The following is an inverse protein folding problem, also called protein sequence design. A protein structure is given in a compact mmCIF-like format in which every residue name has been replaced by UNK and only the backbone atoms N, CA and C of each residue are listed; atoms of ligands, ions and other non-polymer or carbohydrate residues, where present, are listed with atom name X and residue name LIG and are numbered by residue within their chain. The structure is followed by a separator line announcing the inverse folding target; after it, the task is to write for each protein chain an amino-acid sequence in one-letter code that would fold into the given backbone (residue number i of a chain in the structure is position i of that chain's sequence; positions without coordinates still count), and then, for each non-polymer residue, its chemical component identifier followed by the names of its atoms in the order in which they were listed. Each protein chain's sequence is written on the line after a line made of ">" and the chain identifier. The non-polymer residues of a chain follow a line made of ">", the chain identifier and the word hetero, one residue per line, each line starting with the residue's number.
data_IF_749741377264
#
_entry.id   IF_749741377264
#
_cell.length_a   1.000
_cell.length_b   1.000
_cell.length_c   1.000
_cell.angle_alpha   90.00
_cell.angle_beta   90.00
_cell.angle_gamma   90.00
#
_symmetry.space_group_name_H-M   'P 1'
#
loop_
_entity.id
_entity.type
_entity.pdbx_description
1 polymer ?
#
# COMPACT_ATOMS: atom_id res chain seq x y z
N UNK A 1 -7.43 -6.88 -5.33
CA UNK A 1 -6.37 -5.76 -5.29
C UNK A 1 -5.80 -5.28 -4.06
N UNK A 2 -4.50 -4.26 -4.56
CA UNK A 2 -4.40 -3.66 -2.72
C UNK A 2 -5.26 -1.89 -2.75
N UNK A 3 -5.42 -1.58 -1.08
CA UNK A 3 -6.41 -0.96 -1.16
C UNK A 3 -5.73 0.52 -1.41
N UNK A 4 -6.64 1.51 -1.86
CA UNK A 4 -5.53 2.50 -2.13
C UNK A 4 -5.29 3.70 -1.45
N UNK A 5 -4.36 2.79 -0.11
CA UNK A 5 -4.82 3.96 0.71
C UNK A 5 -3.01 4.24 1.17
N UNK A 6 -2.75 5.69 2.01
CA UNK A 6 -1.59 5.99 2.13
C UNK A 6 -1.59 6.32 3.89
N UNK A 7 -0.97 5.74 4.63
CA UNK A 7 -0.24 6.27 6.33
C UNK A 7 0.68 7.23 6.31
N UNK A 8 0.29 8.37 6.53
CA UNK A 8 0.84 9.47 6.89
C UNK A 8 0.95 9.78 8.25
N UNK A 9 1.99 10.42 9.07
CA UNK A 9 1.89 10.71 10.32
C UNK A 9 0.96 11.94 10.33
N UNK A 10 1.42 13.07 9.73
CA UNK A 10 0.99 14.61 9.27
C UNK A 10 -0.67 14.26 9.40
N UNK A 11 -0.51 13.51 7.84
CA UNK A 11 -1.85 13.45 8.09
C UNK A 11 -3.07 12.57 7.93
N UNK A 12 -2.40 11.84 8.52
CA UNK A 12 -3.43 10.44 9.13
C UNK A 12 -3.44 9.39 7.45
N UNK A 13 -4.79 9.12 7.61
CA UNK A 13 -5.00 7.99 6.33
C UNK A 13 -5.28 8.98 5.55
N UNK A 14 -4.84 8.93 4.14
CA UNK A 14 -4.53 9.79 2.92
C UNK A 14 -5.20 8.68 1.64
N UNK A 15 -5.62 8.89 1.17
CA UNK A 15 -6.57 8.17 -0.15
C UNK A 15 -5.20 8.35 -1.28
N UNK A 16 -4.65 7.72 -2.38
CA UNK A 16 -4.02 7.54 -3.47
C UNK A 16 -4.45 8.38 -4.58
N UNK A 17 -3.68 9.41 -5.11
CA UNK A 17 -5.12 10.52 -6.08
C UNK A 17 -5.51 9.49 -7.41
N UNK A 18 -6.60 9.16 -8.02
CA UNK A 18 -6.65 8.91 -8.95
C UNK A 18 -6.04 8.82 -10.29
N UNK A 19 -5.61 10.10 -10.51
CA UNK A 19 -4.25 9.87 -11.44
C UNK A 19 -2.97 8.96 -11.17
N UNK A 20 -3.04 8.39 -10.23
CA UNK A 20 -2.00 7.51 -9.52
C UNK A 20 -2.17 6.04 -9.29
N UNK A 21 -3.53 6.10 -9.28
CA UNK A 21 -4.34 4.73 -9.52
C UNK A 21 -3.89 3.70 -11.26
N UNK A 22 -3.52 2.38 -11.41
CA UNK A 22 -3.50 1.39 -9.87
C UNK A 22 -2.11 1.34 -9.33
N UNK A 23 -2.62 1.27 -7.92
CA UNK A 23 -1.54 0.63 -7.08
C UNK A 23 -1.07 -0.41 -7.54
N UNK A 24 0.24 -1.38 -8.15
CA UNK A 24 0.47 -2.24 -8.59
C UNK A 24 1.28 -3.06 -7.83
N UNK A 25 0.44 -4.45 -7.67
CA UNK A 25 1.18 -5.20 -6.44
C UNK A 25 2.57 -5.52 -7.34
N UNK A 26 3.66 -6.01 -5.81
CA UNK A 26 5.11 -6.20 -6.89
C UNK A 26 4.60 -7.75 -6.99
N UNK A 27 5.16 -7.93 -8.17
CA UNK A 27 5.27 -9.30 -9.16
C UNK A 27 6.23 -10.58 -8.05
N UNK A 28 6.94 -9.86 -7.24
CA UNK A 28 8.35 -11.06 -6.45
C UNK A 28 7.83 -11.34 -5.45
N UNK A 29 6.39 -11.14 -4.83
CA UNK A 29 6.01 -11.46 -3.44
C UNK A 29 5.40 -13.27 -3.31
N UNK A 30 6.36 -14.19 -2.51
CA UNK A 30 5.67 -15.06 -2.35
C UNK A 30 4.62 -15.08 -1.38
N UNK A 31 4.26 -15.92 -1.25
CA UNK A 31 3.26 -15.66 0.02
C UNK A 31 4.12 -16.39 1.48
N UNK A 32 3.79 -15.20 2.60
CA UNK A 32 4.08 -15.99 3.68
C UNK A 32 4.08 -17.74 4.28
N UNK A 33 4.80 -18.55 4.74
CA UNK A 33 4.50 -19.84 5.04
C UNK A 33 3.22 -19.75 6.31
N UNK A 34 2.99 -18.77 6.68
CA UNK A 34 1.87 -18.46 8.03
C UNK A 34 0.66 -17.87 7.29
N UNK A 35 0.54 -17.96 5.58
CA UNK A 35 -0.90 -17.60 5.61
C UNK A 35 -0.81 -15.57 5.02
N UNK A 36 -0.30 -15.07 5.73
CA UNK A 36 0.06 -13.61 5.68
C UNK A 36 0.48 -13.32 4.25
N UNK A 37 -0.20 -11.75 4.35
CA UNK A 37 0.14 -11.00 3.29
C UNK A 37 1.78 -10.64 3.24
N UNK A 38 2.40 -11.10 2.30
CA UNK A 38 3.71 -10.78 2.42
C UNK A 38 4.27 -9.35 2.03
N UNK A 39 2.80 -7.93 2.00
CA UNK A 39 3.24 -6.92 1.49
C UNK A 39 3.98 -5.91 2.41
N UNK A 40 3.57 -6.39 3.69
CA UNK A 40 4.06 -5.75 5.08
C UNK A 40 6.10 -5.53 4.78
N UNK A 41 6.44 -6.83 4.36
CA UNK A 41 7.68 -6.90 4.52
C UNK A 41 8.49 -6.41 3.41
N UNK A 42 7.84 -5.82 2.56
CA UNK A 42 8.07 -5.51 0.84
C UNK A 42 8.10 -3.64 1.25
N UNK A 43 9.68 -3.61 1.72
CA UNK A 43 9.85 -1.95 1.73
C UNK A 43 9.29 -1.24 0.51
N UNK A 44 9.61 -1.63 -0.49
CA UNK A 44 9.61 -0.45 -1.72
C UNK A 44 8.19 -0.53 -1.90
N UNK A 45 7.28 -1.76 -1.72
CA UNK A 45 6.12 -1.42 -1.63
C UNK A 45 5.39 -0.58 -0.32
N UNK A 46 5.70 -0.75 0.64
CA UNK A 46 5.27 -0.23 1.57
C UNK A 46 5.83 1.16 1.75
N UNK A 47 7.09 2.00 1.69
CA UNK A 47 7.48 2.74 1.63
C UNK A 47 6.79 3.61 0.49
N UNK A 48 6.48 5.20 0.96
CA UNK A 48 6.12 5.76 -0.47
C UNK A 48 6.25 7.53 0.29
N UNK A 49 5.57 8.06 -0.55
CA UNK A 49 5.38 9.76 -0.31
C UNK A 49 4.31 9.81 0.12
N UNK A 50 3.12 11.12 1.18
CA UNK A 50 2.05 11.23 1.21
C UNK A 50 1.88 12.35 0.30
N UNK A 51 1.04 12.20 -0.53
CA UNK A 51 0.62 12.95 -1.47
C UNK A 51 -0.41 14.10 -1.14
N UNK A 52 -0.34 14.02 -0.16
CA UNK A 52 -1.11 15.31 0.61
C UNK A 52 -0.14 16.54 1.11
N UNK A 53 1.13 16.21 1.73
CA UNK A 53 1.95 16.84 2.45
C UNK A 53 3.74 16.74 1.36
N UNK A 54 3.68 15.74 0.74
CA UNK A 54 5.04 14.59 0.14
C UNK A 54 6.17 14.14 1.21
N UNK A 55 5.24 14.44 2.31
CA UNK A 55 6.66 13.89 3.48
C UNK A 55 6.43 12.31 3.56
N UNK A 56 7.16 11.45 4.22
CA UNK A 56 7.48 9.72 4.14
C UNK A 56 6.00 9.39 4.86
N UNK A 57 5.34 8.39 4.07
CA UNK A 57 4.56 7.91 4.59
C UNK A 57 4.43 6.44 4.08
N UNK A 58 3.53 5.49 4.35
CA UNK A 58 3.58 4.02 4.44
C UNK A 58 2.11 3.41 3.78
N UNK A 59 2.32 2.86 2.63
CA UNK A 59 1.23 2.66 1.47
C UNK A 59 0.48 1.03 2.67
N UNK A 60 -1.02 1.40 2.37
CA UNK A 60 -1.66 0.29 2.97
C UNK A 60 -1.29 -1.29 2.52
N UNK A 61 -1.55 -2.31 3.14
CA UNK A 61 -0.61 -3.98 2.93
C UNK A 61 -1.72 -4.76 2.96
N UNK A 62 -3.04 -4.48 3.44
CA UNK A 62 -3.95 -5.11 2.53
C UNK A 62 -4.61 -4.95 1.42
N UNK A 63 -5.03 -6.13 0.58
CA UNK A 63 -5.92 -6.22 -0.25
C UNK A 63 -7.27 -6.12 0.02
N UNK A 64 -8.29 -5.64 -0.92
CA UNK A 64 -9.34 -6.01 -1.09
C UNK A 64 -9.55 -7.24 -1.67
N UNK A 65 -10.80 -8.15 -0.79
CA UNK A 65 -11.04 -9.38 -0.56
C UNK A 65 -11.56 -9.54 -2.80
N UNK A 66 -11.37 -10.98 -3.08
CA UNK A 66 -11.63 -11.42 -4.53
C UNK A 66 -13.10 -10.91 -4.76
N UNK A 67 -13.64 -10.69 -3.96
CA UNK A 67 -15.37 -10.73 -3.80
C UNK A 67 -15.89 -9.19 -4.45
N UNK A 68 -14.74 -8.31 -4.45
CA UNK A 68 -14.65 -6.69 -4.81
C UNK A 68 -14.85 -6.45 -6.10
#
# INVERSE_FOLDING_TARGET
>A
APIPIVYCEHCGTVPVPEKDLPVRLPLDLALLPSGGSPLPLSESFVNTSCPRCQGPARRETDTMDTFV
#
